data_IF_823228997861
#
_entry.id   IF_823228997861
#
_cell.length_a   1.000
_cell.length_b   1.000
_cell.length_c   1.000
_cell.angle_alpha   90.00
_cell.angle_beta   90.00
_cell.angle_gamma   90.00
#
_symmetry.space_group_name_H-M   'P 1'
#
loop_
_entity.id
_entity.type
_entity.pdbx_description
1 polymer ?
#
# COMPACT_ATOMS: atom_id res chain seq x y z
N UNK A 1 17.68 -9.21 -8.54
CA UNK A 1 17.40 -9.11 -7.21
C UNK A 1 16.03 -7.99 -6.53
N UNK A 2 15.30 -7.94 -6.29
CA UNK A 2 14.17 -7.01 -5.45
C UNK A 2 15.29 -6.73 -4.50
N UNK A 3 15.36 -4.93 -4.59
CA UNK A 3 16.18 -4.80 -3.42
C UNK A 3 15.31 -4.43 -1.92
N UNK A 4 15.07 -5.43 -1.09
CA UNK A 4 13.99 -5.07 0.17
C UNK A 4 14.43 -4.07 0.72
N UNK A 5 13.01 -3.15 0.37
CA UNK A 5 12.97 -1.66 0.97
C UNK A 5 12.31 -1.78 2.05
N UNK A 6 13.15 -0.70 3.17
CA UNK A 6 12.67 -0.67 4.31
C UNK A 6 11.35 0.49 4.21
N UNK A 7 10.11 0.05 4.49
CA UNK A 7 9.24 1.89 4.73
C UNK A 7 9.09 2.22 6.12
N UNK A 8 8.96 3.31 6.17
CA UNK A 8 8.96 4.01 7.08
C UNK A 8 7.86 4.92 6.66
N UNK A 9 6.72 5.27 7.54
CA UNK A 9 5.61 6.07 7.52
C UNK A 9 4.89 6.58 8.65
N UNK A 10 4.14 7.56 8.31
CA UNK A 10 3.84 8.59 9.80
C UNK A 10 2.30 7.87 9.59
N UNK A 11 1.99 7.37 10.31
CA UNK A 11 0.41 7.07 10.00
C UNK A 11 -0.45 7.31 11.67
N UNK A 12 -1.96 7.90 10.98
CA UNK A 12 -2.47 9.30 12.10
C UNK A 12 -3.91 8.73 11.51
N UNK A 13 -4.88 8.18 12.83
CA UNK A 13 -6.20 8.02 12.72
C UNK A 13 -6.69 8.87 12.53
N UNK A 14 -8.04 9.26 11.43
CA UNK A 14 -8.84 10.49 11.81
C UNK A 14 -10.41 10.01 11.84
N UNK A 15 -10.85 10.72 13.45
CA UNK A 15 -11.80 10.21 14.09
C UNK A 15 -13.15 9.90 13.90
N UNK A 16 -13.43 10.63 12.61
CA UNK A 16 -15.02 11.07 11.78
C UNK A 16 -14.71 11.11 10.32
N UNK A 17 -15.77 10.84 9.09
CA UNK A 17 -16.00 11.69 8.14
C UNK A 17 -16.19 12.83 7.83
N UNK A 18 -16.53 13.38 9.33
CA UNK A 18 -16.68 15.33 8.90
C UNK A 18 -15.06 15.80 8.93
N UNK A 19 -14.51 14.97 10.03
CA UNK A 19 -12.71 15.68 9.92
C UNK A 19 -12.01 15.39 9.01
N UNK A 20 -12.44 13.95 7.99
CA UNK A 20 -11.62 13.62 7.14
C UNK A 20 -12.16 14.53 5.60
N UNK A 21 -13.18 14.85 5.64
CA UNK A 21 -13.84 15.85 4.57
C UNK A 21 -13.04 17.32 4.68
N UNK A 22 -13.64 18.12 6.09
CA UNK A 22 -12.75 18.86 6.60
C UNK A 22 -10.94 18.77 6.07
N UNK A 23 -10.24 18.23 6.19
CA UNK A 23 -8.83 17.39 5.54
C UNK A 23 -8.58 17.47 4.56
N UNK A 24 -9.40 17.07 3.69
CA UNK A 24 -9.79 16.61 2.06
C UNK A 24 -9.93 18.09 1.90
N UNK A 25 -10.64 18.79 2.05
CA UNK A 25 -11.45 19.97 1.68
C UNK A 25 -10.22 21.43 1.23
N UNK A 26 -9.74 21.57 2.92
CA UNK A 26 -9.04 22.62 2.99
C UNK A 26 -7.09 21.73 2.32
N UNK A 27 -6.91 20.90 2.57
CA UNK A 27 -5.44 20.37 0.86
C UNK A 27 -6.02 20.73 -0.68
N UNK A 28 -7.04 20.43 -0.85
CA UNK A 28 -7.54 20.81 -2.42
C UNK A 28 -7.80 22.31 -2.62
N UNK A 29 -8.25 23.15 -1.38
CA UNK A 29 -8.30 24.42 -1.04
C UNK A 29 -6.37 25.26 -1.59
N UNK A 30 -5.67 24.39 -0.59
CA UNK A 30 -4.29 25.04 -0.69
C UNK A 30 -3.57 24.54 -1.76
N UNK A 31 -3.89 23.56 -2.49
CA UNK A 31 -3.31 22.99 -3.89
C UNK A 31 -4.01 23.78 -5.25
N UNK A 32 -5.16 24.44 -5.12
CA UNK A 32 -5.31 25.58 -5.76
C UNK A 32 -4.64 27.22 -5.71
N UNK A 33 -3.59 27.09 -4.81
CA UNK A 33 -2.72 28.46 -4.46
C UNK A 33 -1.24 27.93 -4.64
N UNK A 34 -0.69 28.32 -5.61
CA UNK A 34 0.91 27.65 -6.35
C UNK A 34 2.30 28.22 -5.22
N UNK A 35 1.71 29.00 -4.41
CA UNK A 35 2.61 29.30 -3.36
C UNK A 35 2.38 28.59 -1.87
N UNK A 36 1.18 27.86 -1.86
CA UNK A 36 1.16 27.08 -0.93
C UNK A 36 2.02 25.98 -1.09
N UNK A 37 2.30 25.51 -2.33
CA UNK A 37 3.86 23.91 -1.92
C UNK A 37 2.66 22.97 -1.92
N UNK A 38 1.69 22.86 -1.80
CA UNK A 38 0.95 21.61 -1.56
C UNK A 38 0.56 21.88 -3.42
N UNK A 39 0.34 20.27 -3.93
CA UNK A 39 -0.41 20.18 -5.06
C UNK A 39 -0.98 18.36 -4.96
N UNK A 40 -2.25 19.11 -5.46
CA UNK A 40 -2.88 17.81 -5.73
C UNK A 40 -2.55 16.16 -6.58
N UNK A 41 -1.67 15.58 -6.19
CA UNK A 41 -1.43 14.26 -7.30
C UNK A 41 -2.42 13.36 -7.90
N UNK A 42 -3.77 13.44 -7.73
CA UNK A 42 -4.66 12.46 -7.89
C UNK A 42 -5.57 11.93 -6.90
N UNK A 43 -6.67 11.40 -7.39
CA UNK A 43 -7.58 10.42 -6.14
C UNK A 43 -7.54 9.18 -7.03
N UNK A 44 -7.53 8.16 -6.15
CA UNK A 44 -8.10 6.86 -6.78
C UNK A 44 -8.33 5.89 -6.03
N UNK A 45 -9.60 4.98 -6.32
CA UNK A 45 -9.79 3.63 -5.71
C UNK A 45 -9.11 2.57 -5.92
N UNK A 46 -8.73 1.86 -5.12
CA UNK A 46 -7.86 0.51 -4.74
C UNK A 46 -8.64 -0.65 -4.15
N UNK A 47 -8.62 -1.49 -4.87
CA UNK A 47 -9.46 -2.62 -4.14
C UNK A 47 -7.84 -4.06 -3.66
N UNK A 48 -7.26 -3.70 -2.43
CA UNK A 48 -6.78 -4.31 -2.01
C UNK A 48 -7.84 -6.09 -1.89
N UNK A 49 -6.79 -6.93 -2.01
CA UNK A 49 -7.13 -8.58 -1.79
C UNK A 49 -6.06 -9.14 -1.26
N UNK A 50 -6.28 -10.27 -0.05
CA UNK A 50 -4.81 -10.07 0.70
C UNK A 50 -5.39 -12.26 0.44
N UNK A 51 -4.40 -12.62 0.07
CA UNK A 51 -3.56 -13.97 -0.18
C UNK A 51 -3.04 -14.84 0.29
N UNK A 52 -3.13 -16.10 0.32
CA UNK A 52 -1.96 -17.16 1.27
C UNK A 52 -2.11 -18.06 0.64
N UNK A 53 -1.21 -19.10 0.69
CA UNK A 53 -1.39 -20.86 0.99
C UNK A 53 -1.40 -21.70 2.61
N UNK A 54 -2.32 -21.33 2.91
CA UNK A 54 -2.48 -22.01 3.88
C UNK A 54 -2.15 -21.74 5.50
N UNK A 55 -1.93 -20.12 5.14
CA UNK A 55 -1.26 -19.61 6.59
C UNK A 55 0.16 -19.54 6.24
N UNK A 56 0.73 -20.14 5.45
CA UNK A 56 1.87 -20.02 5.62
C UNK A 56 2.63 -18.58 5.24
N UNK A 57 1.98 -17.59 4.94
CA UNK A 57 2.59 -16.12 4.86
C UNK A 57 2.09 -15.45 6.15
N UNK A 58 0.94 -15.73 6.26
CA UNK A 58 0.24 -14.95 7.35
C UNK A 58 1.07 -15.33 8.97
N UNK A 59 1.13 -16.97 9.56
CA UNK A 59 1.75 -17.47 10.58
C UNK A 59 3.08 -17.56 10.68
N UNK A 60 3.98 -17.22 9.45
CA UNK A 60 5.28 -16.81 9.21
C UNK A 60 5.82 -16.37 10.71
N UNK A 61 6.27 -17.40 11.04
CA UNK A 61 7.06 -16.84 12.61
C UNK A 61 8.69 -16.78 12.25
N UNK A 62 9.60 -15.19 12.82
CA UNK A 62 8.65 -14.43 13.41
C UNK A 62 7.88 -12.98 12.47
N UNK A 63 8.03 -13.35 11.40
CA UNK A 63 7.93 -11.91 10.48
C UNK A 63 6.50 -12.06 10.14
N UNK A 64 5.51 -12.54 10.53
CA UNK A 64 3.92 -11.93 10.04
C UNK A 64 4.07 -10.97 8.89
N UNK A 65 3.50 -11.19 7.81
CA UNK A 65 4.21 -11.13 6.30
C UNK A 65 2.51 -11.17 6.19
N UNK A 66 2.40 -10.59 4.83
CA UNK A 66 1.48 -10.55 4.13
C UNK A 66 1.78 -10.22 2.61
N UNK A 67 0.70 -11.19 2.04
CA UNK A 67 1.18 -10.78 0.26
C UNK A 67 -0.77 -10.40 -0.05
N UNK A 68 -0.39 -9.31 -0.60
CA UNK A 68 -1.41 -8.27 -1.13
C UNK A 68 -1.35 -8.27 -2.46
N UNK A 69 -2.44 -8.11 -3.20
CA UNK A 69 -2.68 -7.77 -4.55
C UNK A 69 -3.63 -6.38 -4.65
N UNK A 70 -3.02 -5.61 -5.33
CA UNK A 70 -3.82 -4.34 -5.43
C UNK A 70 -4.13 -3.94 -6.83
N UNK A 71 -5.34 -3.74 -7.02
CA UNK A 71 -6.11 -3.13 -8.42
C UNK A 71 -6.24 -1.81 -8.00
N UNK A 72 -6.02 -0.72 -8.82
CA UNK A 72 -6.27 0.43 -9.03
C UNK A 72 -6.81 1.43 -10.09
N UNK A 73 -8.17 1.80 -9.81
CA UNK A 73 -8.82 2.59 -10.98
C UNK A 73 -7.94 3.40 -11.74
N UNK A 74 -7.00 3.83 -11.64
CA UNK A 74 -6.05 4.85 -12.23
C UNK A 74 -4.88 3.67 -12.96
N UNK A 75 -5.17 2.45 -12.93
CA UNK A 75 -4.62 1.12 -13.71
C UNK A 75 -2.85 0.84 -12.91
N UNK A 76 -3.09 1.63 -11.94
CA UNK A 76 -1.77 0.80 -11.28
C UNK A 76 -1.85 -0.18 -10.57
N UNK A 77 -1.61 -1.40 -10.89
CA UNK A 77 -1.91 -2.22 -10.34
C UNK A 77 -0.61 -3.50 -9.54
N UNK A 78 -0.19 -3.57 -8.46
CA UNK A 78 0.67 -3.71 -8.06
C UNK A 78 0.67 -5.65 -6.84
N UNK A 79 1.53 -6.23 -6.80
CA UNK A 79 1.53 -7.71 -6.36
C UNK A 79 2.82 -6.78 -4.83
N UNK A 80 2.30 -6.85 -3.65
CA UNK A 80 3.10 -6.49 -2.31
C UNK A 80 3.42 -7.59 -1.35
N UNK A 81 4.51 -7.66 -0.90
CA UNK A 81 4.80 -8.72 0.35
C UNK A 81 5.03 -7.86 0.89
N UNK A 82 4.65 -7.45 2.38
CA UNK A 82 4.78 -6.72 3.74
C UNK A 82 5.35 -7.12 4.63
N UNK A 83 6.38 -7.30 5.34
CA UNK A 83 6.77 -7.81 6.40
C UNK A 83 7.67 -8.21 6.79
N UNK A 84 8.60 -8.00 8.28
CA UNK A 84 7.63 -7.88 9.32
C UNK A 84 7.35 -6.24 9.93
N UNK A 85 6.35 -6.24 9.95
CA UNK A 85 5.88 -4.41 10.50
C UNK A 85 5.37 -4.11 12.12
N UNK A 86 6.50 -3.31 12.10
CA UNK A 86 5.85 -2.37 13.73
C UNK A 86 5.49 -1.32 13.56
N UNK A 87 4.34 -1.22 14.38
CA UNK A 87 3.37 0.60 14.72
C UNK A 87 3.66 0.58 16.03
N UNK A 88 4.52 1.58 16.19
CA UNK A 88 4.41 2.28 17.64
C UNK A 88 4.47 3.98 17.30
N UNK A 89 3.91 4.38 18.05
CA UNK A 89 3.14 5.93 18.26
C UNK A 89 2.85 6.71 17.20
N UNK A 90 2.15 6.55 16.22
CA UNK A 90 1.63 6.55 14.69
C UNK A 90 2.57 6.44 13.61
N UNK A 91 4.15 5.76 14.41
CA UNK A 91 4.92 5.78 13.11
C UNK A 91 5.37 4.12 12.47
N UNK A 92 5.25 4.05 11.45
CA UNK A 92 5.10 2.30 10.69
C UNK A 92 6.57 1.90 10.12
N UNK A 93 7.06 0.85 10.50
CA UNK A 93 7.92 0.04 9.61
C UNK A 93 8.05 -1.05 9.41
N UNK A 94 8.15 -1.32 7.85
CA UNK A 94 8.01 -2.54 7.42
C UNK A 94 8.94 -2.66 6.44
N UNK A 95 9.57 -3.84 6.39
CA UNK A 95 10.13 -4.30 4.84
C UNK A 95 8.91 -4.62 3.99
N UNK A 96 9.33 -4.01 3.05
CA UNK A 96 8.15 -4.29 1.83
C UNK A 96 9.42 -4.15 0.38
N UNK A 97 8.60 -5.16 -0.46
CA UNK A 97 8.87 -5.67 -1.20
C UNK A 97 7.26 -5.52 -2.70
N UNK A 98 7.55 -4.37 -3.74
CA UNK A 98 6.56 -4.13 -4.59
C UNK A 98 6.86 -4.07 -5.69
N UNK A 99 5.88 -5.23 -6.51
CA UNK A 99 6.01 -4.94 -7.91
C UNK A 99 4.86 -4.59 -8.94
N UNK A 100 5.00 -3.62 -10.02
CA UNK A 100 3.97 -3.44 -10.60
C UNK A 100 3.35 -4.42 -11.77
N UNK A 101 1.99 -4.88 -11.96
CA UNK A 101 1.95 -6.21 -12.85
C UNK A 101 0.88 -5.36 -13.49
N UNK A 102 0.84 -6.15 -15.29
CA UNK A 102 -0.56 -6.42 -15.90
C UNK A 102 -2.09 -6.13 -15.24
N UNK A 103 -2.92 -5.93 -15.73
CA UNK A 103 -4.30 -5.65 -15.03
C UNK A 103 -4.77 -7.24 -14.90
N UNK A 104 -4.73 -8.02 -16.11
CA UNK A 104 -4.53 -9.65 -16.39
C UNK A 104 -3.60 -10.66 -15.56
N UNK A 105 -2.42 -10.18 -15.15
CA UNK A 105 -1.92 -10.67 -14.04
C UNK A 105 -2.58 -10.51 -12.24
N UNK A 106 -2.84 -9.24 -11.96
CA UNK A 106 -3.72 -8.75 -10.85
C UNK A 106 -4.65 -9.28 -10.78
N UNK A 107 -5.80 -9.52 -11.76
CA UNK A 107 -7.55 -9.95 -11.43
C UNK A 107 -6.89 -11.36 -11.95
N UNK A 108 -6.52 -12.25 -12.06
CA UNK A 108 -5.73 -13.46 -11.98
C UNK A 108 -5.59 -13.95 -10.81
N UNK A 109 -4.44 -13.50 -10.08
CA UNK A 109 -3.97 -13.43 -8.75
C UNK A 109 -5.17 -13.36 -7.71
N UNK A 110 -6.01 -11.89 -8.16
CA UNK A 110 -6.83 -11.87 -7.32
C UNK A 110 -8.56 -12.70 -7.43
N UNK A 111 -8.57 -13.17 -8.37
CA UNK A 111 -9.84 -14.06 -8.69
C UNK A 111 -9.72 -15.27 -8.88
N UNK A 112 -9.26 -15.97 -9.14
CA UNK A 112 -8.46 -17.19 -9.98
C UNK A 112 -7.58 -17.81 -9.28
N UNK A 113 -8.22 -18.31 -7.95
CA UNK A 113 -6.84 -18.56 -6.81
C UNK A 113 -6.37 -20.16 -6.89
N UNK A 114 -7.11 -20.74 -7.97
CA UNK A 114 -6.70 -22.33 -8.25
C UNK A 114 -5.34 -22.05 -8.90
N UNK A 115 -5.06 -21.31 -9.56
CA UNK A 115 -4.03 -21.23 -10.97
C UNK A 115 -2.46 -21.27 -10.26
N UNK A 116 -1.79 -22.26 -10.44
CA UNK A 116 -0.40 -22.83 -10.29
C UNK A 116 0.33 -21.23 -10.31
N UNK A 117 0.94 -20.74 -9.03
CA UNK A 117 2.06 -20.03 -8.75
C UNK A 117 3.24 -19.99 -9.68
N UNK A 118 3.67 -21.20 -10.33
CA UNK A 118 4.54 -21.51 -10.91
C UNK A 118 3.92 -21.09 -12.56
N UNK A 119 2.60 -20.89 -12.80
CA UNK A 119 1.97 -19.94 -14.19
C UNK A 119 2.22 -18.80 -14.23
N UNK A 120 2.76 -18.08 -13.22
CA UNK A 120 3.22 -16.37 -12.93
C UNK A 120 4.84 -16.21 -13.28
N UNK A 121 5.26 -15.87 -14.30
CA UNK A 121 6.97 -15.63 -14.67
C UNK A 121 7.00 -14.44 -13.40
N UNK A 122 6.50 -14.25 -12.52
CA UNK A 122 6.83 -12.63 -11.55
C UNK A 122 8.38 -12.89 -10.59
N UNK A 123 9.14 -12.21 -10.41
CA UNK A 123 10.31 -12.65 -9.59
C UNK A 123 9.48 -12.80 -7.87
N UNK A 124 8.87 -11.19 -8.07
CA UNK A 124 8.49 -11.18 -6.55
C UNK A 124 7.14 -12.83 -5.83
N UNK A 125 6.80 -13.32 -6.64
CA UNK A 125 6.08 -14.50 -6.21
C UNK A 125 7.00 -15.75 -6.16
N UNK A 126 7.91 -15.58 -7.04
CA UNK A 126 9.22 -16.84 -7.04
C UNK A 126 10.05 -16.65 -5.42
N UNK A 127 9.98 -15.23 -4.79
CA UNK A 127 10.30 -14.96 -3.68
C UNK A 127 9.66 -15.10 -2.74
N UNK A 128 8.33 -15.03 -2.76
CA UNK A 128 7.44 -15.72 -1.50
C UNK A 128 7.36 -17.18 -1.75
N UNK A 129 7.84 -18.37 -2.84
CA UNK A 129 7.56 -19.32 -2.90
C UNK A 129 8.82 -19.97 -1.60
N UNK A 130 10.23 -18.77 -2.10
CA UNK A 130 11.24 -19.66 -1.43
C UNK A 130 11.41 -18.88 0.07
N UNK A 131 10.88 -17.46 0.37
CA UNK A 131 10.61 -17.05 1.76
C UNK A 131 9.69 -18.22 2.23
N UNK A 132 8.65 -18.10 2.29
CA UNK A 132 7.69 -18.73 2.75
C UNK A 132 7.06 -20.18 2.69
N UNK A 133 8.12 -20.59 2.08
CA UNK A 133 7.44 -22.42 1.29
C UNK A 133 6.42 -22.37 0.79
N UNK A 134 5.81 -21.76 -0.34
CA UNK A 134 4.60 -22.61 -0.66
C UNK A 134 5.03 -23.11 -1.96
N UNK A 135 3.89 -24.17 -2.64
CA UNK A 135 3.93 -24.85 -3.31
C UNK A 135 3.89 -24.29 -4.27
N UNK A 136 5.14 -24.46 -5.42
CA UNK A 136 4.63 -23.72 -6.60
C UNK A 136 3.70 -23.98 -7.57
N UNK A 137 3.23 -25.65 -7.23
CA UNK A 137 2.13 -26.20 -8.26
C UNK A 137 0.65 -25.77 -7.81
N UNK A 138 0.15 -24.91 -6.75
CA UNK A 138 -0.72 -24.64 -6.28
C UNK A 138 -1.13 -23.10 -6.72
N UNK A 139 -2.45 -22.68 -6.51
CA UNK A 139 -2.84 -21.36 -6.12
C UNK A 139 -2.85 -20.97 -4.60
N UNK A 140 -3.84 -19.74 -4.54
CA UNK A 140 -3.25 -19.31 -3.43
C UNK A 140 -4.93 -19.29 -3.24
N UNK A 141 -4.87 -19.02 -1.97
CA UNK A 141 -6.50 -19.23 -1.28
C UNK A 141 -6.50 -17.30 -0.48
N UNK A 142 -7.88 -16.62 -0.91
CA UNK A 142 -8.49 -15.29 -0.32
C UNK A 142 -8.46 -15.52 1.10
N UNK A 143 -7.68 -14.63 1.78
CA UNK A 143 -7.78 -14.30 3.11
C UNK A 143 -8.93 -13.04 3.46
N UNK A 144 -8.66 -11.96 3.04
CA UNK A 144 -9.78 -10.85 2.70
C UNK A 144 -9.77 -9.98 2.05
N UNK A 145 -10.76 -8.97 1.98
CA UNK A 145 -10.40 -7.44 1.06
C UNK A 145 -10.84 -6.48 1.56
N UNK A 146 -10.31 -5.64 1.07
CA UNK A 146 -10.88 -4.19 1.32
C UNK A 146 -10.93 -3.16 0.12
N UNK A 147 -11.63 -2.13 0.18
CA UNK A 147 -11.82 -0.84 -1.01
C UNK A 147 -10.84 0.36 -0.03
N UNK A 148 -10.14 0.98 -0.85
CA UNK A 148 -9.26 2.43 -0.19
C UNK A 148 -9.94 3.23 -1.32
N UNK A 149 -10.35 4.60 -0.73
CA UNK A 149 -10.42 5.76 -2.01
C UNK A 149 -9.43 6.38 -1.14
N UNK A 150 -8.05 6.97 -1.99
CA UNK A 150 -6.71 7.39 -1.80
C UNK A 150 -7.00 9.23 -1.94
N UNK A 151 -6.56 9.71 -1.63
CA UNK A 151 -5.75 11.29 -1.96
C UNK A 151 -4.75 11.76 -1.86
N UNK A 152 -3.96 11.86 -2.73
CA UNK A 152 -2.66 12.27 -2.80
C UNK A 152 -2.06 13.59 -2.73
N UNK A 153 -1.00 14.16 -2.38
CA UNK A 153 -0.90 15.43 -1.91
C UNK A 153 0.44 15.64 -1.76
N UNK A 154 1.57 16.11 -2.69
CA UNK A 154 3.05 16.33 -3.26
C UNK A 154 3.05 17.81 -1.92
N UNK A 155 3.79 17.11 -0.99
CA UNK A 155 4.01 18.48 -0.17
C UNK A 155 5.07 19.07 -0.22
N UNK A 156 5.48 19.59 -1.58
CA UNK A 156 6.24 20.62 -2.18
C UNK A 156 6.95 21.94 -1.01
N UNK A 157 6.45 22.13 -0.08
CA UNK A 157 6.82 22.98 1.12
C UNK A 157 7.72 22.05 2.34
N UNK A 158 7.70 21.09 2.26
CA UNK A 158 8.53 20.37 2.97
C UNK A 158 10.14 20.00 2.52
N UNK A 159 10.12 19.85 0.99
CA UNK A 159 11.44 19.43 0.66
C UNK A 159 12.83 20.85 0.91
N UNK A 160 12.68 21.77 1.27
CA UNK A 160 13.59 23.12 2.06
C UNK A 160 14.07 22.39 3.32
N UNK A 161 13.21 22.34 4.11
CA UNK A 161 12.90 22.21 5.50
C UNK A 161 13.54 20.13 5.58
N UNK A 162 13.55 19.41 4.58
CA UNK A 162 14.20 18.10 4.65
C UNK A 162 15.40 17.89 4.06
N UNK A 163 15.79 18.89 2.97
CA UNK A 163 17.00 19.23 2.24
C UNK A 163 17.75 19.83 3.75
N UNK A 164 17.28 20.71 4.50
CA UNK A 164 18.24 21.11 5.35
C UNK A 164 18.71 20.44 6.30
N UNK A 165 17.33 19.35 6.92
CA UNK A 165 18.02 18.28 7.88
C UNK A 165 18.76 17.40 7.51
N UNK A 166 18.46 16.97 6.32
CA UNK A 166 19.01 15.39 5.87
C UNK A 166 20.15 15.79 4.81
N UNK A 167 20.53 16.94 4.46
CA UNK A 167 21.07 17.08 2.47
C UNK A 167 20.39 15.93 1.58
N UNK A 168 19.44 15.74 1.58
CA UNK A 168 18.47 15.07 0.65
C UNK A 168 17.37 15.91 -0.28
N UNK A 169 17.02 15.82 -1.39
CA UNK A 169 15.97 16.79 -1.82
C UNK A 169 14.77 15.49 -2.53
N UNK A 170 13.81 15.31 -1.35
CA UNK A 170 12.52 14.74 -1.37
C UNK A 170 11.56 15.52 -0.93
N UNK A 171 10.34 15.30 -2.11
CA UNK A 171 9.05 15.70 -1.79
C UNK A 171 8.51 14.76 -1.36
N UNK A 172 7.93 14.68 -0.16
CA UNK A 172 6.82 13.78 0.60
C UNK A 172 5.18 13.74 0.06
N UNK A 173 5.04 12.70 -0.09
CA UNK A 173 3.31 12.59 -0.42
C UNK A 173 2.50 12.18 1.06
N UNK A 174 1.92 13.36 1.28
CA UNK A 174 0.40 12.99 2.31
C UNK A 174 -0.62 12.19 1.24
N UNK A 175 -0.71 11.08 1.79
CA UNK A 175 -2.04 9.89 1.30
C UNK A 175 -2.72 10.65 2.39
N UNK A 176 -4.08 10.75 1.97
CA UNK A 176 -5.46 10.36 2.41
C UNK A 176 -6.24 9.39 2.64
N UNK A 177 -6.30 8.30 3.09
CA UNK A 177 -7.35 7.22 2.71
C UNK A 177 -8.63 7.10 3.71
N UNK A 178 -9.46 7.10 2.89
CA UNK A 178 -10.99 6.52 3.13
C UNK A 178 -11.07 5.09 2.74
N UNK A 179 -11.08 4.32 3.88
CA UNK A 179 -10.76 2.66 4.17
C UNK A 179 -12.03 2.69 4.07
N UNK A 180 -12.69 1.49 2.69
CA UNK A 180 -13.96 1.11 3.07
C UNK A 180 -14.03 -0.40 3.52
N UNK A 181 -14.63 -1.59 4.63
CA UNK A 181 -14.72 -2.92 5.02
C UNK A 181 -16.31 -2.73 4.73
N UNK A 182 -16.64 -4.01 5.28
CA UNK A 182 -18.11 -4.62 4.82
C UNK A 182 -18.84 -3.97 6.18
N UNK A 183 -17.51 -3.97 7.44
CA UNK A 183 -18.48 -3.84 8.56
C UNK A 183 -18.08 -2.31 8.55
N UNK A 184 -17.94 -1.05 8.04
CA UNK A 184 -17.85 0.59 8.46
C UNK A 184 -16.81 0.88 7.73
N UNK A 185 -16.47 1.87 7.71
CA UNK A 185 -15.32 3.06 6.99
C UNK A 185 -14.18 3.51 8.32
N UNK A 186 -13.21 3.43 8.13
CA UNK A 186 -11.83 4.02 8.10
C UNK A 186 -11.26 5.65 8.04
N UNK A 187 -10.59 6.33 8.47
CA UNK A 187 -9.75 7.38 7.69
C UNK A 187 -8.44 7.54 8.28
N UNK A 188 -7.57 7.93 7.49
CA UNK A 188 -6.54 7.67 7.87
C UNK A 188 -5.60 8.62 6.68
N UNK A 189 -4.12 9.64 7.71
CA UNK A 189 -3.61 10.48 6.73
C UNK A 189 -2.33 9.58 7.08
N UNK A 190 -1.28 9.42 5.84
CA UNK A 190 -0.02 8.84 5.65
C UNK A 190 1.18 9.79 5.38
N UNK A 191 2.07 9.58 5.50
CA UNK A 191 3.34 10.40 5.03
C UNK A 191 4.68 9.75 5.04
#
# INVERSE_FOLDING_TARGET
MASQTVEIEIKKRIGSKDAYSDIEQRLLNLSNHSESGVVFAGKATQIDVFVDQDGKIRDSLPQFSVLRIRRADNGRNVITIKGPTILISGVARADEDEVSVDIDIADSLASNYEVPLSHYNIPLLNHAVQKFGLDPSKGLNPVGQYTTIRSKFAMKLWEEPIWNATGRKESPILELDETVYDFGRAFEIEV
#
